data_IF_802829868722
#
_entry.id   IF_802829868722
#
_cell.length_a   1.000
_cell.length_b   1.000
_cell.length_c   1.000
_cell.angle_alpha   90.00
_cell.angle_beta   90.00
_cell.angle_gamma   90.00
#
_symmetry.space_group_name_H-M   'P 1'
#
loop_
_entity.id
_entity.type
_entity.pdbx_description
1 polymer ?
#
# COMPACT_ATOMS: atom_id res chain seq x y z
N UNK A 1 -40.30 -16.50 24.95
CA UNK A 1 -40.08 -17.91 24.16
C UNK A 1 -39.42 -17.35 23.33
N UNK A 2 -38.21 -18.24 23.20
CA UNK A 2 -37.90 -19.62 22.81
C UNK A 2 -38.41 -19.72 21.15
N UNK A 3 -37.25 -20.14 20.18
CA UNK A 3 -36.00 -21.09 20.58
C UNK A 3 -35.33 -20.36 19.71
N UNK A 4 -33.97 -21.34 19.96
CA UNK A 4 -32.83 -21.63 19.41
C UNK A 4 -33.08 -22.32 18.04
N UNK A 5 -31.59 -22.06 17.15
CA UNK A 5 -31.54 -23.21 15.47
C UNK A 5 -29.94 -23.06 15.66
N UNK A 6 -29.17 -22.87 16.53
CA UNK A 6 -27.84 -24.25 16.54
C UNK A 6 -27.29 -24.80 15.51
N UNK A 7 -26.77 -24.64 14.32
CA UNK A 7 -26.41 -25.03 13.77
C UNK A 7 -24.66 -25.70 13.61
N UNK A 8 -24.72 -26.17 14.60
CA UNK A 8 -23.06 -26.87 14.66
C UNK A 8 -22.73 -27.77 13.17
N UNK A 9 -21.95 -27.67 12.81
CA UNK A 9 -21.48 -28.53 12.16
C UNK A 9 -19.33 -28.49 11.83
N UNK A 10 -19.14 -29.15 13.08
CA UNK A 10 -17.75 -29.89 13.19
C UNK A 10 -17.31 -30.79 12.50
N UNK A 11 -16.97 -30.83 11.19
CA UNK A 11 -16.15 -32.29 10.60
C UNK A 11 -14.89 -31.34 9.85
N UNK A 12 -13.75 -32.09 10.46
CA UNK A 12 -12.48 -32.20 10.17
C UNK A 12 -12.05 -33.00 8.94
N UNK A 13 -11.57 -32.54 7.64
CA UNK A 13 -10.39 -33.23 7.14
C UNK A 13 -9.31 -32.55 6.53
N UNK A 14 -8.51 -32.63 6.07
CA UNK A 14 -7.15 -32.29 6.31
C UNK A 14 -6.71 -33.41 5.00
N UNK A 15 -6.92 -32.18 3.69
CA UNK A 15 -6.47 -33.01 1.90
C UNK A 15 -4.89 -33.39 2.01
N UNK A 16 -4.72 -34.54 1.74
CA UNK A 16 -3.29 -34.56 1.52
C UNK A 16 -2.55 -34.42 -0.01
N UNK A 17 -1.72 -34.04 0.43
CA UNK A 17 -0.57 -33.20 -0.83
C UNK A 17 -1.09 -34.49 -1.76
N UNK A 18 -0.86 -33.70 -3.15
CA UNK A 18 -1.13 -34.83 -4.09
C UNK A 18 -0.37 -34.29 -5.39
N UNK A 19 0.95 -34.47 -5.68
CA UNK A 19 1.70 -34.59 -6.90
C UNK A 19 1.90 -33.80 -8.00
N UNK A 20 3.10 -33.35 -7.76
CA UNK A 20 3.44 -32.02 -9.21
C UNK A 20 3.25 -32.73 -10.66
N UNK A 21 2.63 -32.14 -11.55
CA UNK A 21 2.62 -32.62 -13.26
C UNK A 21 2.79 -31.36 -14.19
N UNK A 22 4.32 -30.83 -14.59
CA UNK A 22 4.53 -29.66 -15.63
C UNK A 22 3.57 -29.57 -16.56
N UNK A 23 2.68 -28.50 -16.30
CA UNK A 23 1.56 -27.67 -17.24
C UNK A 23 2.70 -27.01 -18.21
N UNK A 24 3.02 -27.43 -19.66
CA UNK A 24 3.63 -26.41 -20.08
C UNK A 24 3.85 -24.73 -20.67
N UNK A 25 4.31 -23.97 -21.23
CA UNK A 25 4.83 -22.94 -21.41
C UNK A 25 3.59 -22.13 -22.19
N UNK A 26 2.94 -20.88 -21.19
CA UNK A 26 1.45 -20.38 -22.00
C UNK A 26 2.42 -19.40 -23.45
N UNK A 27 1.59 -20.15 -24.49
CA UNK A 27 1.73 -18.86 -25.70
C UNK A 27 0.74 -17.86 -24.92
N UNK A 28 1.05 -16.81 -25.06
CA UNK A 28 0.48 -15.79 -25.09
C UNK A 28 0.15 -15.26 -26.50
N UNK A 29 -1.06 -15.37 -27.30
CA UNK A 29 -1.29 -15.33 -28.25
C UNK A 29 -2.27 -14.28 -27.57
N UNK A 30 -1.84 -12.57 -27.89
CA UNK A 30 -2.47 -11.17 -28.18
C UNK A 30 -3.78 -11.13 -28.57
N UNK A 31 -4.63 -11.26 -27.76
CA UNK A 31 -6.35 -11.14 -27.91
C UNK A 31 -6.22 -9.11 -27.72
N UNK A 32 -6.76 -8.88 -28.89
CA UNK A 32 -7.45 -7.49 -28.56
C UNK A 32 -8.18 -7.12 -28.26
N UNK A 33 -8.64 -7.46 -26.95
CA UNK A 33 -9.78 -6.70 -26.06
C UNK A 33 -9.91 -5.01 -27.05
N UNK A 34 -10.89 -4.62 -27.14
CA UNK A 34 -11.22 -3.29 -27.44
C UNK A 34 -12.38 -2.85 -25.87
N UNK A 35 -11.41 -2.14 -25.55
CA UNK A 35 -11.36 -1.09 -24.30
C UNK A 35 -12.47 -0.03 -24.73
N UNK A 36 -14.01 0.01 -24.12
CA UNK A 36 -14.75 0.19 -24.15
C UNK A 36 -13.90 2.11 -24.02
N UNK A 37 -15.00 3.04 -25.20
CA UNK A 37 -14.66 4.65 -25.38
C UNK A 37 -14.97 5.79 -23.96
N UNK A 38 -14.64 5.44 -22.88
CA UNK A 38 -14.94 5.47 -21.63
C UNK A 38 -13.74 6.33 -20.90
N UNK A 39 -12.62 5.96 -21.34
CA UNK A 39 -11.32 6.32 -20.78
C UNK A 39 -11.12 7.85 -21.90
N UNK A 40 -12.13 7.95 -22.69
CA UNK A 40 -11.36 9.34 -23.70
C UNK A 40 -11.23 10.45 -22.97
N UNK A 41 -9.94 10.97 -22.41
CA UNK A 41 -10.43 12.44 -21.32
C UNK A 41 -9.84 13.28 -22.78
N UNK A 42 -10.68 13.93 -23.42
CA UNK A 42 -10.71 15.30 -24.21
C UNK A 42 -9.45 15.56 -25.42
N UNK A 43 -9.76 15.22 -26.14
CA UNK A 43 -8.68 15.78 -27.48
C UNK A 43 -9.07 17.08 -27.14
N UNK A 44 -7.98 17.49 -27.18
CA UNK A 44 -7.37 19.04 -26.79
C UNK A 44 -7.48 19.61 -27.87
N UNK A 45 -8.25 20.63 -28.05
CA UNK A 45 -7.78 21.35 -29.97
C UNK A 45 -6.48 22.61 -29.52
N UNK A 46 -5.21 22.68 -30.56
CA UNK A 46 -4.31 22.76 -30.93
C UNK A 46 -4.41 24.34 -30.14
N UNK A 47 -3.47 24.23 -29.03
CA UNK A 47 -3.39 25.53 -28.19
C UNK A 47 -2.20 26.31 -29.04
N UNK A 48 -1.90 27.75 -28.54
CA UNK A 48 -0.85 28.35 -29.81
C UNK A 48 0.26 28.00 -29.25
N UNK A 49 1.25 28.33 -29.76
CA UNK A 49 2.95 27.78 -28.56
C UNK A 49 3.40 28.74 -28.14
N UNK A 50 3.32 28.14 -26.44
CA UNK A 50 3.60 28.67 -25.88
C UNK A 50 5.06 28.36 -25.76
N UNK A 51 6.13 29.75 -25.87
CA UNK A 51 7.65 29.28 -25.68
C UNK A 51 7.89 29.24 -24.49
N UNK A 52 7.86 27.42 -24.05
CA UNK A 52 8.45 27.01 -22.97
C UNK A 52 10.08 27.11 -22.94
N UNK A 53 10.70 27.70 -21.98
CA UNK A 53 12.13 27.98 -21.97
C UNK A 53 12.71 26.86 -22.16
N UNK A 54 13.41 26.13 -23.03
CA UNK A 54 14.12 25.47 -23.14
C UNK A 54 14.91 24.38 -21.55
N UNK A 55 14.17 24.23 -20.61
CA UNK A 55 15.07 24.19 -19.31
C UNK A 55 16.03 22.67 -19.96
N UNK A 56 17.38 22.83 -20.23
CA UNK A 56 18.22 21.86 -20.03
C UNK A 56 18.42 21.43 -18.75
N UNK A 57 17.46 20.30 -18.50
CA UNK A 57 17.10 19.71 -17.50
C UNK A 57 18.37 18.32 -17.98
N UNK A 58 19.59 18.42 -17.02
CA UNK A 58 20.35 17.49 -16.93
C UNK A 58 19.63 16.49 -16.05
N UNK A 59 18.56 15.48 -16.95
CA UNK A 59 17.97 14.19 -15.91
C UNK A 59 18.76 13.43 -15.47
N UNK A 60 18.75 13.64 -14.13
CA UNK A 60 19.64 12.85 -13.49
C UNK A 60 18.80 11.42 -13.26
N UNK A 61 18.90 10.50 -14.43
CA UNK A 61 18.02 9.56 -14.33
C UNK A 61 18.29 8.54 -13.65
N UNK A 62 17.07 8.32 -12.49
CA UNK A 62 17.20 7.33 -11.62
C UNK A 62 17.53 5.68 -11.55
N UNK A 63 18.47 5.24 -11.87
CA UNK A 63 19.05 4.14 -11.87
C UNK A 63 18.45 3.37 -11.30
N UNK A 64 17.58 2.47 -11.61
CA UNK A 64 16.47 1.30 -10.64
C UNK A 64 17.34 0.23 -10.31
N UNK A 65 18.32 0.02 -11.62
CA UNK A 65 18.94 -1.55 -11.55
C UNK A 65 20.04 -1.09 -10.28
N UNK A 66 20.62 -0.07 -10.10
CA UNK A 66 21.72 -0.01 -9.38
C UNK A 66 21.11 -0.18 -7.38
N UNK A 67 20.76 -1.07 -7.14
CA UNK A 67 19.69 -1.44 -5.86
C UNK A 67 20.80 -0.81 -4.98
N UNK A 68 22.19 -1.19 -4.47
CA UNK A 68 22.99 -1.05 -3.85
C UNK A 68 23.31 1.24 -3.59
N UNK A 69 23.26 1.20 -4.56
CA UNK A 69 23.13 3.19 -4.52
C UNK A 69 21.50 3.49 -4.23
N UNK A 70 20.18 2.56 -4.41
CA UNK A 70 19.17 3.09 -4.36
C UNK A 70 18.98 3.46 -2.83
N UNK A 71 19.18 2.00 -2.33
CA UNK A 71 19.38 1.79 -0.41
C UNK A 71 20.71 2.14 0.21
N UNK A 72 21.63 2.81 -0.08
CA UNK A 72 22.95 3.46 0.27
C UNK A 72 22.53 4.36 1.76
N UNK A 73 21.23 5.44 1.81
CA UNK A 73 20.75 5.44 2.52
C UNK A 73 19.89 4.77 3.84
N UNK A 74 19.66 3.82 3.67
CA UNK A 74 18.65 2.98 4.43
C UNK A 74 19.60 2.08 5.23
N UNK A 75 19.36 1.84 7.05
CA UNK A 75 19.74 0.86 7.46
C UNK A 75 19.82 -0.06 7.01
N UNK A 76 20.59 -1.54 7.43
CA UNK A 76 20.72 -2.62 6.99
C UNK A 76 19.56 -3.58 7.80
N UNK A 77 19.71 -2.85 8.63
CA UNK A 77 18.39 -3.43 9.72
C UNK A 77 17.40 -3.53 9.63
N UNK A 78 16.84 -2.21 8.62
CA UNK A 78 15.30 -1.73 8.41
C UNK A 78 15.03 -2.52 7.10
N UNK A 79 16.05 -2.81 6.08
CA UNK A 79 16.37 -3.50 5.33
C UNK A 79 15.79 -4.98 5.60
N UNK A 80 16.54 -5.60 6.55
CA UNK A 80 16.34 -6.69 6.52
C UNK A 80 15.03 -7.03 7.48
N UNK A 81 14.56 -6.13 8.09
CA UNK A 81 12.73 -6.25 8.84
C UNK A 81 12.11 -5.72 7.70
N UNK A 82 12.43 -4.92 6.76
CA UNK A 82 11.45 -4.60 5.59
C UNK A 82 11.18 -6.18 4.36
N UNK A 83 11.95 -6.78 4.53
CA UNK A 83 12.62 -8.43 3.94
C UNK A 83 11.69 -9.25 4.39
N UNK A 84 11.23 -9.54 5.85
CA UNK A 84 10.95 -10.42 6.75
C UNK A 84 9.07 -10.09 7.06
N UNK A 85 9.10 -8.96 7.11
CA UNK A 85 7.72 -8.42 6.77
C UNK A 85 7.07 -8.79 5.25
N UNK A 86 7.72 -8.29 4.43
CA UNK A 86 7.25 -8.59 2.97
C UNK A 86 7.14 -10.30 3.18
N UNK A 87 7.94 -10.99 2.84
CA UNK A 87 7.75 -12.66 2.76
C UNK A 87 6.82 -12.94 3.92
N UNK A 88 6.85 -12.45 4.99
CA UNK A 88 5.55 -12.61 6.12
C UNK A 88 4.09 -12.79 5.25
N UNK A 89 4.16 -11.21 4.34
CA UNK A 89 2.56 -10.81 3.39
C UNK A 89 2.69 -12.14 2.03
N UNK A 90 3.85 -12.62 2.00
CA UNK A 90 3.67 -13.39 0.67
C UNK A 90 3.15 -14.78 1.00
N UNK A 91 3.30 -15.11 2.02
CA UNK A 91 2.94 -16.19 2.56
C UNK A 91 1.72 -16.74 3.04
N UNK A 92 0.72 -17.04 2.31
CA UNK A 92 -0.95 -17.37 2.34
C UNK A 92 -0.89 -17.70 4.00
N UNK A 93 -0.21 -18.82 4.38
CA UNK A 93 -1.05 -19.42 5.48
C UNK A 93 -0.84 -18.46 6.64
N UNK A 94 0.42 -17.25 6.64
CA UNK A 94 0.72 -16.24 7.64
C UNK A 94 -0.63 -15.30 7.18
N UNK A 95 -0.76 -14.86 6.13
CA UNK A 95 -1.65 -13.83 6.13
C UNK A 95 -3.02 -14.46 6.92
N UNK A 96 -3.42 -15.67 6.57
CA UNK A 96 -4.92 -16.24 7.54
C UNK A 96 -4.64 -15.96 8.84
N UNK A 97 -3.87 -16.80 9.71
CA UNK A 97 -3.05 -16.41 11.13
C UNK A 97 -3.48 -15.12 11.60
N UNK A 98 -2.56 -13.84 10.44
CA UNK A 98 -2.86 -12.67 10.72
C UNK A 98 -4.58 -12.33 11.22
N UNK A 99 -5.19 -12.49 10.08
CA UNK A 99 -7.07 -12.52 10.13
C UNK A 99 -7.97 -12.95 11.01
N UNK A 100 -7.09 -14.54 11.40
CA UNK A 100 -7.18 -15.00 12.73
C UNK A 100 -7.42 -14.62 14.42
N UNK A 101 -6.07 -13.83 14.06
CA UNK A 101 -5.64 -12.86 15.38
C UNK A 101 -6.76 -12.21 15.83
N UNK A 102 -6.82 -10.96 14.18
CA UNK A 102 -7.68 -9.89 14.81
C UNK A 102 -9.18 -10.49 15.05
N UNK A 103 -10.03 -11.38 14.26
CA UNK A 103 -10.84 -11.85 14.40
C UNK A 103 -11.55 -12.46 15.95
N UNK A 104 -10.28 -13.09 16.52
CA UNK A 104 -10.45 -13.45 17.67
C UNK A 104 -10.75 -12.85 19.15
N UNK A 105 -11.01 -13.49 19.95
CA UNK A 105 -11.20 -12.63 21.70
C UNK A 105 -9.99 -12.35 21.99
N UNK A 106 -8.70 -12.31 21.59
CA UNK A 106 -7.62 -11.48 21.55
C UNK A 106 -7.58 -10.29 21.45
N UNK A 107 -8.53 -9.69 20.78
CA UNK A 107 -9.12 -8.35 20.45
C UNK A 107 -10.36 -7.69 21.43
N UNK A 108 -10.79 -8.49 22.58
CA UNK A 108 -11.69 -8.22 23.23
C UNK A 108 -11.02 -7.72 24.80
N UNK A 109 -9.62 -8.07 24.69
CA UNK A 109 -9.39 -7.67 26.05
C UNK A 109 -8.21 -6.62 25.83
N UNK A 110 -8.93 -5.23 26.50
CA UNK A 110 -7.32 -4.29 26.40
C UNK A 110 -5.99 -4.70 26.06
N UNK A 111 -5.69 -4.98 27.32
CA UNK A 111 -4.54 -5.61 27.26
C UNK A 111 -3.85 -6.32 26.02
N UNK A 112 -4.19 -7.34 25.70
CA UNK A 112 -4.00 -8.12 24.80
C UNK A 112 -4.30 -8.17 23.17
N UNK A 113 -5.11 -6.55 23.27
CA UNK A 113 -5.40 -5.96 22.02
C UNK A 113 -4.34 -5.22 21.87
N UNK A 114 -3.65 -4.08 23.05
CA UNK A 114 -2.64 -3.69 22.96
C UNK A 114 -1.63 -4.11 22.51
N UNK A 115 -0.92 -5.29 23.01
CA UNK A 115 0.23 -6.10 22.67
C UNK A 115 -0.13 -6.49 21.02
N UNK A 116 -1.09 -6.51 20.54
CA UNK A 116 -1.14 -7.11 18.99
C UNK A 116 -0.86 -6.33 18.36
N UNK A 117 -1.85 -5.07 18.79
CA UNK A 117 -1.68 -3.74 17.70
C UNK A 117 -0.46 -3.01 17.63
N UNK A 118 0.23 -3.30 18.67
CA UNK A 118 1.75 -2.93 18.61
C UNK A 118 2.83 -3.34 17.99
N UNK A 119 2.73 -4.99 17.61
CA UNK A 119 3.42 -5.80 17.06
C UNK A 119 2.80 -5.67 15.38
N UNK A 120 1.73 -5.37 15.25
CA UNK A 120 1.33 -5.19 14.06
C UNK A 120 1.71 -3.96 13.95
N UNK A 121 1.46 -2.38 14.60
CA UNK A 121 2.27 -1.14 13.99
C UNK A 121 3.74 -1.17 13.78
N UNK A 122 4.32 -1.63 14.94
CA UNK A 122 5.97 -1.70 14.33
C UNK A 122 6.36 -3.38 13.43
N UNK A 123 5.79 -3.93 12.81
CA UNK A 123 5.80 -4.71 11.79
C UNK A 123 4.90 -4.07 10.33
N UNK A 124 4.17 -4.89 9.89
CA UNK A 124 3.13 -4.40 8.71
C UNK A 124 2.86 -3.27 8.55
N UNK A 125 2.38 -2.27 9.53
CA UNK A 125 1.87 -1.00 9.43
C UNK A 125 3.26 -0.12 9.15
N UNK A 126 3.89 -0.24 9.92
CA UNK A 126 4.98 1.08 9.44
C UNK A 126 6.35 0.62 8.44
N UNK A 127 5.73 -0.98 7.97
CA UNK A 127 6.30 -0.92 6.48
C UNK A 127 5.51 -0.62 5.37
N UNK A 128 4.10 -1.02 5.32
CA UNK A 128 3.20 -0.68 4.38
C UNK A 128 2.62 0.66 4.29
N UNK A 129 2.57 1.79 5.65
CA UNK A 129 1.99 2.99 5.90
C UNK A 129 2.98 3.74 6.21
N UNK A 130 2.80 5.07 5.79
CA UNK A 130 3.42 6.19 6.23
C UNK A 130 3.56 6.53 7.61
N UNK A 131 2.33 6.46 7.74
CA UNK A 131 1.99 6.87 9.48
C UNK A 131 0.12 6.95 9.45
N UNK A 132 0.06 7.06 10.94
CA UNK A 132 -1.41 6.91 11.75
C UNK A 132 -1.85 7.57 11.46
N UNK A 133 -1.70 9.23 10.80
CA UNK A 133 -2.35 10.01 10.31
C UNK A 133 -1.74 11.28 9.41
N UNK A 134 -2.60 12.17 8.76
CA UNK A 134 -2.17 12.51 7.59
C UNK A 134 -0.49 13.43 7.46
N UNK A 135 -0.73 13.72 8.98
CA UNK A 135 1.08 14.91 9.69
C UNK A 135 1.84 13.78 9.61
N UNK A 136 1.89 12.70 10.18
CA UNK A 136 2.55 11.57 10.31
C UNK A 136 3.13 11.37 9.21
N UNK A 137 2.33 10.68 8.24
CA UNK A 137 2.31 10.88 6.76
C UNK A 137 3.47 11.42 6.22
N UNK A 138 2.85 12.68 5.91
CA UNK A 138 3.74 13.41 5.23
C UNK A 138 5.07 14.47 5.60
N UNK A 139 5.22 14.16 7.12
CA UNK A 139 6.47 14.28 7.49
C UNK A 139 7.57 13.14 7.08
N UNK A 140 6.67 11.92 7.08
CA UNK A 140 7.61 10.53 6.67
C UNK A 140 8.15 10.57 4.80
N UNK A 141 7.23 11.44 4.24
CA UNK A 141 7.35 11.66 2.76
C UNK A 141 8.18 12.81 2.76
N UNK A 142 7.95 14.28 3.69
CA UNK A 142 9.39 15.10 4.14
C UNK A 142 10.76 14.22 3.85
N UNK A 143 10.80 13.50 4.63
CA UNK A 143 11.97 13.27 5.23
C UNK A 143 12.89 11.84 4.82
N UNK A 144 11.92 11.54 3.73
CA UNK A 144 12.53 10.75 2.36
C UNK A 144 13.14 11.05 1.34
N UNK A 145 12.03 12.51 0.81
CA UNK A 145 12.65 13.45 0.15
C UNK A 145 13.95 14.24 0.60
N UNK A 146 13.94 14.44 1.45
CA UNK A 146 15.41 15.28 2.22
C UNK A 146 16.58 14.29 1.78
N UNK A 147 16.40 12.74 2.41
CA UNK A 147 17.27 12.14 2.28
C UNK A 147 17.93 11.91 1.35
N UNK A 148 16.57 11.49 -0.12
CA UNK A 148 17.20 10.43 -0.91
C UNK A 148 16.98 11.80 -2.54
N UNK A 149 15.67 12.25 -2.34
CA UNK A 149 15.50 13.12 -3.17
C UNK A 149 14.25 12.43 -3.95
N UNK A 150 13.74 11.49 -3.77
CA UNK A 150 12.52 11.09 -4.12
C UNK A 150 11.45 11.46 -3.56
N UNK A 151 10.55 12.11 -4.13
CA UNK A 151 8.72 12.46 -3.91
C UNK A 151 8.23 10.78 -4.08
N UNK A 152 7.16 11.38 -2.82
CA UNK A 152 5.88 10.03 -2.41
C UNK A 152 5.18 10.36 -2.85
N UNK A 153 3.77 10.09 -3.47
CA UNK A 153 2.72 10.13 -3.25
C UNK A 153 1.48 9.71 -2.31
N UNK A 154 1.65 10.40 -1.39
CA UNK A 154 0.76 10.18 -0.47
C UNK A 154 -0.91 10.05 -0.59
N UNK A 155 -1.31 8.97 -0.08
CA UNK A 155 -2.84 7.95 -0.01
C UNK A 155 -3.71 7.70 1.07
N UNK A 156 -4.60 8.71 1.46
CA UNK A 156 -5.61 7.62 2.67
C UNK A 156 -6.10 6.77 1.93
N UNK A 157 -5.65 5.59 2.78
CA UNK A 157 -6.01 4.15 2.86
C UNK A 157 -7.10 3.49 3.10
N UNK A 158 -7.97 4.10 3.85
CA UNK A 158 -9.55 3.89 3.89
C UNK A 158 -10.41 4.25 2.83
N UNK A 159 -10.56 2.09 2.12
CA UNK A 159 -11.95 2.28 1.38
C UNK A 159 -13.32 1.98 2.02
N UNK A 160 -13.24 1.58 2.73
CA UNK A 160 -14.66 0.91 3.22
C UNK A 160 -15.27 1.93 3.94
N UNK A 161 -16.82 2.24 3.90
CA UNK A 161 -17.57 2.63 4.88
C UNK A 161 -18.77 1.93 4.75
N UNK A 162 -19.57 1.84 6.22
CA UNK A 162 -20.80 1.11 6.49
C UNK A 162 -21.81 1.80 6.32
N UNK A 163 -21.91 2.99 6.66
CA UNK A 163 -22.57 3.98 6.61
C UNK A 163 -22.60 5.71 5.67
N UNK A 164 -23.43 6.06 6.10
CA UNK A 164 -23.29 7.71 5.66
C UNK A 164 -22.26 8.63 6.20
N UNK A 165 -22.35 8.23 7.96
CA UNK A 165 -21.21 8.94 8.65
C UNK A 165 -19.95 8.51 8.52
N UNK A 166 -19.55 7.36 8.14
CA UNK A 166 -18.61 7.05 8.19
C UNK A 166 -17.75 7.16 6.73
N UNK A 167 -18.82 7.38 5.94
CA UNK A 167 -18.71 8.09 4.48
C UNK A 167 -18.04 9.34 4.26
N UNK A 168 -19.37 10.63 5.31
CA UNK A 168 -18.51 11.69 5.15
C UNK A 168 -17.46 12.10 6.21
N UNK A 169 -17.23 11.38 6.97
CA UNK A 169 -15.93 11.01 8.24
C UNK A 169 -14.68 10.73 7.09
N UNK A 170 -14.71 9.51 6.25
CA UNK A 170 -13.73 9.46 4.64
C UNK A 170 -13.50 10.51 4.17
N UNK A 171 -14.33 10.88 3.71
CA UNK A 171 -13.97 11.92 2.99
C UNK A 171 -13.22 13.39 3.52
N UNK A 172 -13.41 13.46 5.20
CA UNK A 172 -12.87 14.56 5.97
C UNK A 172 -11.22 14.07 5.67
N UNK A 173 -11.06 12.92 6.17
CA UNK A 173 -9.57 12.54 5.98
C UNK A 173 -9.16 12.32 4.79
N UNK A 174 -9.75 12.15 3.79
CA UNK A 174 -9.35 12.63 2.55
C UNK A 174 -8.73 14.00 1.99
N UNK A 175 -9.62 14.87 2.47
CA UNK A 175 -9.36 16.40 2.63
C UNK A 175 -7.99 16.49 3.19
N UNK A 176 -7.92 16.11 4.83
CA UNK A 176 -6.66 16.34 5.56
C UNK A 176 -5.36 16.28 4.89
N UNK A 177 -5.72 15.02 3.82
CA UNK A 177 -4.81 14.33 3.30
C UNK A 177 -4.06 15.26 1.89
N UNK A 178 -4.71 15.52 0.95
CA UNK A 178 -4.53 16.35 0.59
C UNK A 178 -3.92 18.03 1.07
N UNK A 179 -4.68 18.69 2.36
CA UNK A 179 -3.81 19.50 2.52
C UNK A 179 -2.81 19.55 3.24
N UNK A 180 -2.06 18.24 3.87
CA UNK A 180 -1.12 17.63 4.20
C UNK A 180 -0.29 17.66 3.14
N UNK A 181 -0.56 17.09 1.77
CA UNK A 181 0.23 16.77 0.90
C UNK A 181 0.86 18.07 0.43
N UNK A 182 0.18 19.26 0.45
CA UNK A 182 0.54 20.25 -0.09
C UNK A 182 1.62 21.16 0.89
N UNK A 183 1.79 20.50 2.16
CA UNK A 183 3.11 21.25 2.52
C UNK A 183 4.51 20.52 2.50
N UNK A 184 4.35 18.99 1.30
CA UNK A 184 5.14 18.60 0.51
C UNK A 184 5.97 19.38 -0.71
N UNK A 185 7.28 19.23 -0.72
CA UNK A 185 7.89 19.60 -1.28
C UNK A 185 7.76 19.70 -2.73
N UNK A 186 7.53 21.00 -3.91
CA UNK A 186 7.11 20.55 -5.17
C UNK A 186 7.95 20.84 -6.13
N UNK A 187 9.07 21.20 -5.79
CA UNK A 187 10.45 21.52 -6.65
C UNK A 187 11.63 20.28 -6.63
N UNK A 188 12.13 20.33 -7.71
CA UNK A 188 13.18 19.57 -7.95
C UNK A 188 14.55 20.08 -7.75
N UNK A 189 15.12 19.62 -6.48
CA UNK A 189 16.29 19.90 -6.09
C UNK A 189 17.49 18.86 -6.39
N UNK A 190 18.30 19.23 -7.61
CA UNK A 190 19.38 19.07 -8.50
C UNK A 190 20.35 19.36 -7.39
N UNK A 191 20.66 18.29 -7.12
CA UNK A 191 21.80 18.08 -5.88
C UNK A 191 23.58 17.65 -7.17
#
# INVERSE_FOLDING_TARGET
MATRLLRTNFIRRPHCFSSLRPVGSPTVTASTAAVPEILSFGQQAPEPPLHHPKHNQTHHDIDLSDQARLFASVPTPDLLRSTAVLHAAAIGPMVDVGSWVMSSKLMDNALTRGMVLGVVKGTFYDHFCAGEDASAAAERVRSVYEATGLKGMLVYGVEHADDAASCDDNMQHFLRTIEAAKSLPTSHVSK
#
